data_IF_895136369953
#
_entry.id   IF_895136369953
#
_cell.length_a   1.000
_cell.length_b   1.000
_cell.length_c   1.000
_cell.angle_alpha   90.00
_cell.angle_beta   90.00
_cell.angle_gamma   90.00
#
_symmetry.space_group_name_H-M   'P 1'
#
loop_
_entity.id
_entity.type
_entity.pdbx_description
1 polymer ?
#
# COMPACT_ATOMS: atom_id res chain seq x y z
N UNK A 1 3.60 -25.92 -6.94
CA UNK A 1 3.11 -25.31 -8.23
C UNK A 1 1.96 -24.19 -8.36
N UNK A 2 1.37 -24.82 -7.28
CA UNK A 2 -0.25 -23.33 -6.95
C UNK A 2 0.78 -22.04 -6.71
N UNK A 3 1.65 -21.93 -5.65
CA UNK A 3 2.01 -20.59 -6.03
C UNK A 3 2.69 -19.59 -7.20
N UNK A 4 3.32 -20.45 -7.89
CA UNK A 4 3.93 -19.67 -9.28
C UNK A 4 2.50 -19.08 -10.07
N UNK A 5 1.56 -20.33 -10.28
CA UNK A 5 0.33 -20.22 -10.66
C UNK A 5 -0.21 -18.47 -10.21
N UNK A 6 -0.96 -18.78 -8.98
CA UNK A 6 -1.13 -17.18 -8.36
C UNK A 6 -0.54 -16.08 -8.54
N UNK A 7 0.78 -16.63 -8.55
CA UNK A 7 1.48 -15.15 -8.64
C UNK A 7 1.55 -14.84 -10.21
N UNK A 8 1.71 -15.82 -11.46
CA UNK A 8 1.47 -15.51 -12.61
C UNK A 8 0.31 -14.66 -12.77
N UNK A 9 -1.03 -15.02 -12.40
CA UNK A 9 -2.07 -14.43 -12.43
C UNK A 9 -2.12 -13.85 -12.12
N UNK A 10 -1.78 -13.19 -10.68
CA UNK A 10 -2.08 -11.79 -9.93
C UNK A 10 -1.02 -10.77 -10.47
N UNK A 11 0.39 -11.17 -11.31
CA UNK A 11 1.21 -9.81 -11.79
C UNK A 11 0.83 -9.87 -13.42
N UNK A 12 0.26 -10.77 -13.77
CA UNK A 12 -0.98 -10.55 -15.01
C UNK A 12 -2.20 -9.67 -15.22
N UNK A 13 -2.64 -9.82 -14.37
CA UNK A 13 -3.95 -8.83 -13.15
C UNK A 13 -3.47 -7.57 -13.45
N UNK A 14 -2.36 -7.27 -12.48
CA UNK A 14 -2.22 -6.28 -12.34
C UNK A 14 -1.45 -5.56 -13.43
N UNK A 15 -0.64 -5.92 -13.87
CA UNK A 15 -0.15 -5.93 -15.42
C UNK A 15 -1.70 -4.84 -16.49
N UNK A 16 -2.31 -5.63 -16.73
CA UNK A 16 -3.60 -5.50 -16.99
C UNK A 16 -4.27 -3.81 -17.07
N UNK A 17 -4.54 -4.37 -15.45
CA UNK A 17 -5.25 -3.14 -14.55
C UNK A 17 -3.83 -1.47 -15.12
N UNK A 18 -2.87 -1.91 -15.19
CA UNK A 18 -1.96 -1.08 -15.43
C UNK A 18 -1.87 -0.11 -16.74
N UNK A 19 -2.03 -0.89 -17.70
CA UNK A 19 -2.60 -0.64 -19.26
C UNK A 19 -4.02 -0.07 -19.65
N UNK A 20 -5.01 -0.82 -18.63
CA UNK A 20 -6.06 -0.22 -18.81
C UNK A 20 -6.75 1.21 -18.12
N UNK A 21 -5.83 1.17 -17.29
CA UNK A 21 -5.98 2.51 -15.88
C UNK A 21 -4.96 3.88 -16.69
N UNK A 22 -3.96 3.49 -17.25
CA UNK A 22 -3.17 4.11 -18.12
C UNK A 22 -4.11 5.03 -19.34
N UNK A 23 -4.86 4.12 -19.84
CA UNK A 23 -5.51 4.41 -20.73
C UNK A 23 -7.02 5.62 -20.64
N UNK A 24 -7.46 4.89 -19.85
CA UNK A 24 -8.80 5.11 -18.92
C UNK A 24 -8.93 6.60 -18.00
N UNK A 25 -7.90 6.82 -16.93
CA UNK A 25 -7.58 7.49 -16.29
C UNK A 25 -6.81 8.68 -17.00
N UNK A 26 -6.30 8.92 -18.00
CA UNK A 26 -5.48 9.89 -18.59
C UNK A 26 -6.45 10.62 -19.41
N UNK A 27 -7.66 11.23 -18.53
CA UNK A 27 -8.57 11.93 -19.18
C UNK A 27 -8.12 13.06 -20.23
N UNK A 28 -7.19 14.29 -19.89
CA UNK A 28 -6.44 15.04 -20.75
C UNK A 28 -5.09 14.67 -21.42
N UNK A 29 -5.00 13.43 -21.96
CA UNK A 29 -4.37 12.92 -23.26
C UNK A 29 -2.67 13.01 -22.47
N UNK A 30 -2.21 13.20 -21.50
CA UNK A 30 -1.03 13.50 -21.36
C UNK A 30 0.04 12.39 -21.45
N UNK A 31 -0.22 11.16 -21.01
CA UNK A 31 0.79 10.05 -21.72
C UNK A 31 1.28 10.40 -22.91
N UNK A 32 2.76 10.05 -22.88
CA UNK A 32 3.04 10.01 -24.31
C UNK A 32 4.80 9.83 -24.07
N UNK A 33 5.25 9.07 -25.48
CA UNK A 33 6.94 8.37 -24.93
C UNK A 33 7.21 9.62 -24.19
N UNK A 34 7.17 11.18 -24.47
CA UNK A 34 8.54 12.13 -24.09
C UNK A 34 7.86 12.05 -23.17
N UNK A 35 6.73 12.14 -22.42
CA UNK A 35 6.56 12.34 -21.29
C UNK A 35 7.09 11.48 -20.52
N UNK A 36 6.47 10.08 -20.76
CA UNK A 36 7.46 8.86 -19.70
C UNK A 36 9.12 9.04 -20.19
N UNK A 37 9.96 8.90 -20.91
CA UNK A 37 10.86 9.25 -20.88
C UNK A 37 11.42 10.37 -19.85
N UNK A 38 10.95 11.75 -20.14
CA UNK A 38 10.90 12.64 -19.18
C UNK A 38 10.71 12.28 -17.59
N UNK A 39 9.77 12.12 -17.51
CA UNK A 39 8.93 11.23 -15.86
C UNK A 39 9.92 10.39 -15.66
N UNK A 40 10.81 9.19 -16.16
CA UNK A 40 11.84 8.38 -15.72
C UNK A 40 12.74 9.20 -15.44
N UNK A 41 13.30 9.73 -16.29
CA UNK A 41 14.97 10.25 -15.70
C UNK A 41 15.05 11.39 -15.09
N UNK A 42 13.30 12.15 -14.28
CA UNK A 42 13.07 13.11 -13.70
C UNK A 42 12.86 12.54 -12.35
N UNK A 43 12.22 11.48 -12.42
CA UNK A 43 11.78 10.92 -11.17
C UNK A 43 12.62 9.42 -10.61
N UNK A 44 13.92 9.95 -11.46
CA UNK A 44 14.41 8.18 -10.31
C UNK A 44 14.77 7.95 -9.47
N UNK A 45 15.38 9.46 -8.61
CA UNK A 45 16.09 9.66 -7.41
C UNK A 45 15.03 9.44 -6.37
N UNK A 46 13.34 9.40 -6.66
CA UNK A 46 12.46 8.94 -5.72
C UNK A 46 11.89 7.72 -5.91
N UNK A 47 12.15 6.90 -7.92
CA UNK A 47 12.07 5.44 -7.56
C UNK A 47 13.09 4.93 -6.89
N UNK A 48 14.13 5.64 -6.55
CA UNK A 48 15.03 4.67 -5.92
C UNK A 48 14.77 5.18 -4.18
N UNK A 49 14.26 5.75 -3.92
CA UNK A 49 13.53 5.86 -2.49
C UNK A 49 12.35 5.14 -2.44
N UNK A 50 11.50 4.42 -3.05
CA UNK A 50 10.71 3.83 -3.77
C UNK A 50 10.92 1.90 -3.53
N UNK A 51 12.23 1.90 -3.52
CA UNK A 51 13.32 0.72 -3.76
C UNK A 51 13.34 0.55 -2.68
N UNK A 52 14.36 1.28 -2.13
CA UNK A 52 14.59 1.76 -0.66
C UNK A 52 13.84 0.61 0.19
N UNK A 53 11.82 2.02 0.27
CA UNK A 53 11.29 1.36 1.19
C UNK A 53 10.99 0.16 0.90
N UNK A 54 10.90 -0.59 -0.19
CA UNK A 54 10.65 -2.25 0.00
C UNK A 54 11.54 -2.89 -0.08
N UNK A 55 12.95 -2.45 0.42
CA UNK A 55 14.00 -3.66 0.83
C UNK A 55 13.74 -3.13 2.65
N UNK A 56 13.27 -2.10 3.07
CA UNK A 56 13.59 -1.58 4.66
C UNK A 56 11.86 -2.87 4.78
N UNK A 57 11.30 -2.57 3.99
CA UNK A 57 9.69 -3.74 4.42
C UNK A 57 10.74 -5.21 4.59
N UNK A 58 11.35 -5.66 3.17
CA UNK A 58 12.22 -7.01 3.65
C UNK A 58 12.77 -7.18 4.66
N UNK A 59 13.75 -6.00 4.97
CA UNK A 59 14.63 -6.17 6.36
C UNK A 59 13.79 -5.99 7.44
N UNK A 60 12.85 -5.61 7.58
CA UNK A 60 11.20 -5.60 8.74
C UNK A 60 11.00 -7.24 8.85
N UNK A 61 10.72 -7.79 7.88
CA UNK A 61 10.22 -8.84 7.41
C UNK A 61 11.29 -10.29 8.28
N UNK A 62 12.65 -10.19 7.66
CA UNK A 62 13.95 -11.02 8.12
C UNK A 62 13.86 -10.53 9.73
N UNK A 63 13.62 -9.47 9.61
CA UNK A 63 14.13 -9.28 11.64
C UNK A 63 12.84 -9.99 11.99
N UNK A 64 11.56 -9.79 11.93
CA UNK A 64 10.68 -10.48 12.33
C UNK A 64 10.81 -12.30 12.78
N UNK A 65 11.12 -12.62 11.38
CA UNK A 65 11.75 -14.31 11.71
C UNK A 65 12.48 -14.75 12.33
N UNK A 66 13.57 -13.61 12.67
CA UNK A 66 14.75 -14.16 13.47
C UNK A 66 14.72 -13.70 15.14
N UNK A 67 14.14 -12.72 15.49
CA UNK A 67 13.71 -12.62 17.07
C UNK A 67 12.11 -12.43 17.50
N UNK A 68 11.72 -12.70 18.45
CA UNK A 68 10.57 -12.91 19.34
C UNK A 68 10.01 -11.04 19.30
N UNK A 69 8.95 -11.09 18.65
CA UNK A 69 8.37 -9.59 18.90
C UNK A 69 7.66 -9.31 20.03
N UNK A 70 7.14 -8.25 20.81
CA UNK A 70 6.23 -8.04 21.87
C UNK A 70 4.75 -7.79 20.90
N UNK A 71 4.13 -8.95 21.53
CA UNK A 71 2.76 -9.16 21.57
C UNK A 71 2.00 -7.95 22.35
N UNK A 72 1.01 -7.34 21.27
CA UNK A 72 0.09 -6.51 21.60
C UNK A 72 -1.39 -6.81 21.76
N UNK A 73 -1.93 -7.69 21.20
CA UNK A 73 -2.80 -8.23 20.28
C UNK A 73 -4.26 -8.21 21.23
N UNK A 74 -3.96 -8.80 22.58
CA UNK A 74 -4.93 -8.10 23.92
C UNK A 74 -5.10 -6.71 23.81
N UNK A 75 -4.48 -5.69 23.82
CA UNK A 75 -4.76 -4.47 24.08
C UNK A 75 -6.41 -4.13 23.18
N UNK A 76 -6.00 -4.71 21.71
CA UNK A 76 -7.69 -4.68 20.86
C UNK A 76 -8.15 -5.53 21.27
N UNK A 77 -8.18 -6.96 21.14
CA UNK A 77 -9.20 -7.65 21.51
C UNK A 77 -10.04 -7.05 22.64
N UNK A 78 -9.03 -6.80 24.15
CA UNK A 78 -10.28 -6.09 25.44
C UNK A 78 -10.92 -5.07 24.60
N UNK A 79 -10.57 -4.24 23.93
CA UNK A 79 -11.50 -2.63 23.06
C UNK A 79 -12.33 -2.85 22.74
N UNK A 80 -12.09 -4.08 21.39
CA UNK A 80 -13.29 -4.36 20.68
C UNK A 80 -13.83 -5.80 20.46
N UNK A 81 -13.10 -6.26 20.59
CA UNK A 81 -13.72 -8.32 21.07
C UNK A 81 -14.00 -7.77 19.05
N UNK A 82 -14.41 -9.66 19.00
CA UNK A 82 -14.41 -10.48 17.72
C UNK A 82 -16.22 -10.16 17.08
N UNK A 83 -17.12 -9.34 17.99
CA UNK A 83 -18.91 -9.47 17.78
C UNK A 83 -18.85 -9.04 16.13
N UNK A 84 -18.38 -8.04 15.80
CA UNK A 84 -19.03 -7.13 14.48
C UNK A 84 -18.00 -7.84 13.25
N UNK A 85 -17.10 -8.46 13.28
CA UNK A 85 -16.35 -9.40 12.51
C UNK A 85 -17.03 -10.83 12.48
N UNK A 86 -17.62 -11.39 13.56
CA UNK A 86 -18.84 -12.56 13.33
C UNK A 86 -19.95 -12.00 12.71
N UNK A 87 -20.41 -11.39 13.37
CA UNK A 87 -21.61 -10.84 12.78
C UNK A 87 -21.13 -10.63 11.17
N UNK A 88 -20.90 -9.91 10.54
CA UNK A 88 -20.56 -9.61 9.23
C UNK A 88 -20.35 -11.19 8.42
N UNK A 89 -19.67 -11.92 9.06
CA UNK A 89 -18.84 -13.10 8.45
C UNK A 89 -20.49 -14.40 8.44
N UNK A 90 -21.08 -13.48 9.20
CA UNK A 90 -22.88 -14.97 9.12
C UNK A 90 -23.47 -14.35 8.77
N UNK A 91 -23.76 -12.95 8.17
CA UNK A 91 -24.71 -12.57 7.38
C UNK A 91 -24.02 -12.79 5.97
N UNK A 92 -23.22 -12.43 5.07
CA UNK A 92 -22.64 -12.15 3.96
C UNK A 92 -21.45 -13.67 3.82
N UNK A 93 -22.79 -14.91 4.12
CA UNK A 93 -21.68 -16.32 3.86
C UNK A 93 -22.29 -16.28 2.58
N UNK A 94 -21.39 -15.86 1.51
CA UNK A 94 -21.31 -16.49 0.42
C UNK A 94 -20.08 -16.42 -0.31
N UNK A 95 -19.93 -17.96 -1.21
CA UNK A 95 -18.65 -18.31 -1.70
C UNK A 95 -17.89 -17.25 -3.10
N UNK A 96 -19.10 -16.89 -3.59
CA UNK A 96 -18.72 -15.44 -4.70
C UNK A 96 -18.30 -14.26 -3.61
N UNK A 97 -18.90 -14.04 -3.33
CA UNK A 97 -18.78 -12.59 -2.24
C UNK A 97 -17.21 -12.83 -1.83
N UNK A 98 -16.97 -13.68 -1.39
CA UNK A 98 -15.82 -13.87 -0.01
C UNK A 98 -14.66 -13.65 -1.50
N UNK A 99 -14.90 -14.54 -2.44
CA UNK A 99 -13.76 -14.53 -3.58
C UNK A 99 -13.56 -13.07 -3.97
N UNK A 100 -14.72 -12.84 -4.58
CA UNK A 100 -14.64 -11.32 -4.65
C UNK A 100 -13.76 -10.14 -3.67
N UNK A 101 -14.18 -10.04 -2.06
CA UNK A 101 -13.13 -9.22 -1.41
C UNK A 101 -12.04 -9.81 -0.99
N UNK A 102 -11.48 -11.29 -1.31
CA UNK A 102 -10.37 -11.51 -1.67
C UNK A 102 -9.34 -10.88 -2.37
N UNK A 103 -10.06 -10.83 -3.66
CA UNK A 103 -9.51 -10.65 -5.27
C UNK A 103 -9.33 -8.91 -5.14
N UNK A 104 -10.43 -8.36 -4.71
CA UNK A 104 -10.46 -6.77 -3.94
C UNK A 104 -9.64 -6.49 -3.43
N UNK A 105 -9.32 -7.23 -1.93
CA UNK A 105 -8.00 -6.80 -1.54
C UNK A 105 -6.88 -7.16 -1.72
N UNK A 106 -6.62 -8.04 -2.30
CA UNK A 106 -5.28 -8.32 -3.32
C UNK A 106 -4.94 -7.19 -3.89
N UNK A 107 -5.68 -7.15 -5.07
CA UNK A 107 -5.49 -6.09 -6.20
C UNK A 107 -5.13 -5.03 -6.08
N UNK A 108 -6.23 -3.80 -5.22
CA UNK A 108 -6.82 -2.80 -5.56
C UNK A 108 -5.45 -1.68 -4.85
N UNK A 109 -5.16 -3.06 -3.37
CA UNK A 109 -3.66 -1.70 -2.92
C UNK A 109 -2.62 -1.53 -3.55
N UNK A 110 -2.32 -2.57 -3.92
CA UNK A 110 -0.88 -2.44 -4.77
C UNK A 110 -1.31 -2.00 -6.20
N UNK A 111 -2.15 -2.30 -6.41
CA UNK A 111 -2.72 -1.20 -7.93
C UNK A 111 -2.58 0.14 -7.57
N UNK A 112 -3.74 0.86 -6.72
CA UNK A 112 -3.69 2.01 -6.48
C UNK A 112 -1.97 2.44 -5.80
N UNK A 113 -1.31 1.93 -5.12
CA UNK A 113 0.03 2.35 -4.53
C UNK A 113 0.85 2.45 -6.05
N UNK A 114 1.12 1.32 -6.78
CA UNK A 114 2.29 1.47 -7.81
C UNK A 114 1.19 1.84 -8.66
N UNK A 115 0.16 1.78 -9.26
CA UNK A 115 -0.10 2.29 -10.99
C UNK A 115 -0.39 3.93 -10.27
N UNK A 116 -0.10 4.38 -9.05
CA UNK A 116 -0.45 6.08 -9.12
C UNK A 116 0.96 6.59 -9.62
N UNK A 117 2.03 5.92 -9.25
CA UNK A 117 3.28 6.43 -9.25
C UNK A 117 3.99 5.92 -10.66
N UNK A 118 3.74 4.81 -11.50
CA UNK A 118 3.81 4.84 -12.80
C UNK A 118 2.68 5.84 -13.95
N UNK A 119 1.87 6.38 -13.31
CA UNK A 119 0.30 7.00 -14.41
C UNK A 119 1.12 8.43 -13.98
N UNK A 120 1.96 9.03 -12.79
CA UNK A 120 2.70 10.00 -12.81
C UNK A 120 4.05 10.29 -13.41
N UNK A 121 4.51 8.95 -13.18
CA UNK A 121 6.04 8.65 -14.42
C UNK A 121 5.31 8.98 -16.21
N UNK A 122 4.21 8.05 -16.63
CA UNK A 122 4.10 8.17 -17.79
C UNK A 122 3.32 9.66 -18.01
N UNK A 123 3.27 9.95 -17.73
CA UNK A 123 2.49 11.76 -18.09
C UNK A 123 3.52 12.79 -17.63
N UNK A 124 5.02 12.48 -17.33
CA UNK A 124 5.89 13.60 -17.04
C UNK A 124 5.65 14.16 -15.78
N UNK A 125 4.76 14.25 -15.02
CA UNK A 125 4.71 15.04 -13.71
C UNK A 125 5.14 14.73 -12.28
N UNK A 126 6.74 14.67 -12.40
CA UNK A 126 7.16 13.99 -11.45
C UNK A 126 7.03 14.80 -10.41
N UNK A 127 6.81 16.07 -9.91
CA UNK A 127 5.99 16.63 -8.66
C UNK A 127 5.72 15.66 -8.32
N UNK A 128 4.51 14.95 -8.97
CA UNK A 128 3.43 14.29 -8.16
C UNK A 128 3.81 12.82 -7.86
N UNK A 129 5.24 12.18 -8.63
CA UNK A 129 5.70 11.46 -8.44
C UNK A 129 6.32 11.04 -6.99
N UNK A 130 7.22 12.68 -6.61
CA UNK A 130 7.63 13.21 -5.43
C UNK A 130 6.66 12.89 -4.24
N UNK A 131 5.60 13.68 -4.36
CA UNK A 131 4.54 13.65 -3.46
C UNK A 131 4.00 12.31 -3.30
N UNK A 132 3.63 11.72 -3.84
CA UNK A 132 3.30 10.07 -3.68
C UNK A 132 4.47 9.50 -2.60
N UNK A 133 5.68 9.28 -3.49
CA UNK A 133 6.48 8.39 -3.21
C UNK A 133 6.77 9.14 -1.32
N UNK A 134 6.78 10.23 -1.15
CA UNK A 134 7.33 10.85 0.09
C UNK A 134 5.85 10.46 1.21
N UNK A 135 5.04 10.46 0.37
CA UNK A 135 3.71 10.59 1.30
C UNK A 135 3.98 8.66 2.02
N UNK A 136 4.58 7.55 0.62
CA UNK A 136 4.37 6.33 0.96
C UNK A 136 5.51 6.57 2.04
N UNK A 137 6.73 6.95 1.70
CA UNK A 137 7.91 6.94 2.90
C UNK A 137 7.49 7.48 4.34
N UNK A 138 6.72 8.10 4.11
CA UNK A 138 6.28 9.10 6.31
C UNK A 138 5.38 7.75 6.53
N UNK A 139 4.68 7.09 5.98
CA UNK A 139 3.61 5.98 6.34
C UNK A 139 4.67 5.24 6.94
N UNK A 140 6.07 4.04 5.31
CA UNK A 140 6.61 3.23 6.29
C UNK A 140 7.93 3.62 7.24
N UNK A 141 8.10 5.23 7.55
CA UNK A 141 8.96 5.58 8.71
C UNK A 141 8.15 5.79 10.04
N UNK A 142 7.02 5.28 10.05
CA UNK A 142 6.22 4.96 11.12
C UNK A 142 5.83 3.42 11.25
N UNK A 143 4.92 3.04 10.12
CA UNK A 143 5.30 1.38 9.78
C UNK A 143 5.74 0.61 10.52
N UNK A 144 6.82 0.61 10.01
CA UNK A 144 8.28 -0.06 10.50
C UNK A 144 8.65 -0.30 11.72
N UNK A 145 8.67 0.43 12.75
CA UNK A 145 8.81 0.49 14.11
C UNK A 145 7.74 0.11 14.66
N UNK A 146 6.31 -0.11 14.86
CA UNK A 146 5.36 -0.71 15.05
C UNK A 146 5.08 -1.78 14.84
N UNK A 147 5.65 -2.43 13.63
CA UNK A 147 5.71 -3.79 13.29
C UNK A 147 7.07 -4.48 13.80
N UNK A 148 7.94 -3.60 13.90
CA UNK A 148 9.01 -4.29 15.19
C UNK A 148 8.69 -4.63 16.27
N UNK A 149 8.27 -3.22 17.24
CA UNK A 149 8.06 -3.26 18.77
C UNK A 149 6.34 -3.61 19.24
N UNK A 150 5.83 -3.27 18.31
CA UNK A 150 4.09 -3.17 18.74
C UNK A 150 3.30 -4.31 18.02
N UNK A 151 3.64 -5.51 17.48
CA UNK A 151 2.88 -6.48 16.80
C UNK A 151 1.60 -6.73 17.73
N UNK A 152 0.70 -6.63 16.35
CA UNK A 152 -0.53 -6.67 16.73
C UNK A 152 -1.18 -7.80 15.74
N UNK A 153 -1.53 -9.01 15.84
CA UNK A 153 -2.26 -9.87 15.02
C UNK A 153 -3.03 -9.90 13.91
N UNK A 154 -3.34 -10.74 13.58
CA UNK A 154 -4.33 -10.86 12.39
C UNK A 154 -5.99 -11.38 13.46
N UNK A 155 -7.07 -10.80 13.42
CA UNK A 155 -8.77 -10.78 14.37
C UNK A 155 -8.43 -12.38 13.75
N UNK A 156 -8.13 -13.12 13.08
CA UNK A 156 -8.34 -14.63 12.63
C UNK A 156 -7.68 -15.28 13.45
N UNK A 157 -6.73 -14.58 14.20
CA UNK A 157 -5.29 -15.50 14.89
C UNK A 157 -5.26 -15.21 16.64
N UNK A 158 -6.51 -14.43 16.81
CA UNK A 158 -6.61 -14.20 18.41
C UNK A 158 -7.62 -13.73 18.67
N UNK A 159 -8.11 -14.08 19.96
CA UNK A 159 -7.55 -15.05 20.62
C UNK A 159 -7.28 -16.18 20.37
N UNK A 160 -6.79 -17.09 20.65
CA UNK A 160 -6.74 -18.51 20.68
C UNK A 160 -8.15 -19.53 20.60
N UNK A 161 -8.38 -20.25 19.50
CA UNK A 161 -9.96 -20.56 19.25
C UNK A 161 -10.87 -19.40 18.63
N UNK A 162 -10.77 -18.28 18.34
CA UNK A 162 -11.10 -17.37 17.63
C UNK A 162 -12.46 -17.78 16.94
N UNK A 163 -13.33 -17.18 16.87
CA UNK A 163 -14.89 -17.68 16.55
C UNK A 163 -14.56 -16.83 14.94
N UNK A 164 -13.59 -16.34 14.60
CA UNK A 164 -13.47 -15.41 13.37
C UNK A 164 -12.97 -16.33 12.49
N UNK A 165 -13.81 -16.34 11.20
CA UNK A 165 -13.24 -17.34 10.17
C UNK A 165 -11.68 -16.50 9.22
N UNK A 166 -10.62 -17.00 8.97
CA UNK A 166 -9.95 -16.76 8.03
C UNK A 166 -10.14 -16.92 6.73
N UNK A 167 -10.98 -16.27 6.43
CA UNK A 167 -11.62 -15.85 5.35
C UNK A 167 -10.62 -16.33 3.83
N UNK A 168 -9.80 -15.04 3.68
CA UNK A 168 -8.52 -15.23 2.83
C UNK A 168 -7.26 -16.13 3.40
N UNK A 169 -6.55 -16.49 3.98
CA UNK A 169 -6.15 -17.68 4.57
C UNK A 169 -6.73 -18.99 4.51
N UNK A 170 -7.93 -19.10 4.38
CA UNK A 170 -8.35 -20.49 3.92
C UNK A 170 -8.07 -21.04 2.37
N UNK A 171 -7.46 -20.36 1.38
CA UNK A 171 -7.20 -20.07 0.53
C UNK A 171 -5.75 -20.16 0.57
N UNK A 172 -5.64 -21.52 -0.10
CA UNK A 172 -3.84 -21.34 -0.03
C UNK A 172 -2.91 -20.54 -1.35
N UNK A 173 -3.74 -20.48 -2.21
CA UNK A 173 -3.06 -19.72 -3.36
C UNK A 173 -3.27 -17.81 -2.85
N UNK A 174 -4.52 -17.54 -2.49
CA UNK A 174 -4.35 -16.13 -1.49
C UNK A 174 -3.88 -15.70 -0.43
N UNK A 175 -3.69 -17.15 0.60
CA UNK A 175 -2.26 -16.85 1.59
C UNK A 175 -1.17 -16.87 1.23
N UNK A 176 -0.51 -17.21 0.11
CA UNK A 176 0.86 -17.50 -0.32
C UNK A 176 1.04 -16.09 -1.03
N UNK A 177 -0.08 -15.39 -1.24
CA UNK A 177 0.42 -14.23 -2.24
C UNK A 177 0.17 -13.19 -1.20
N UNK A 178 -0.64 -13.53 -0.09
CA UNK A 178 -0.60 -12.04 0.68
C UNK A 178 1.01 -12.11 1.67
N UNK A 179 0.99 -13.20 1.76
CA UNK A 179 2.21 -13.34 2.82
C UNK A 179 3.60 -13.47 2.04
N UNK A 180 3.37 -12.86 0.73
CA UNK A 180 4.98 -12.49 -0.02
C UNK A 180 4.89 -10.72 0.93
N UNK A 181 3.77 -9.70 1.45
CA UNK A 181 3.59 -8.99 1.32
C UNK A 181 3.96 -8.17 2.75
N UNK A 182 2.95 -9.13 3.61
CA UNK A 182 2.63 -8.47 4.68
C UNK A 182 2.86 -9.98 5.68
N UNK A 183 2.86 -9.53 7.05
CA UNK A 183 3.06 -10.55 7.98
C UNK A 183 1.93 -10.97 8.88
N UNK A 184 0.95 -11.86 9.18
CA UNK A 184 0.25 -12.08 10.53
C UNK A 184 0.49 -11.40 11.62
N UNK A 185 1.19 -10.55 11.84
CA UNK A 185 1.34 -9.88 12.74
C UNK A 185 1.38 -7.89 12.39
N UNK A 186 1.11 -7.30 11.62
CA UNK A 186 1.49 -6.25 11.11
C UNK A 186 -0.11 -5.21 10.54
N UNK A 187 -0.53 -5.66 11.61
CA UNK A 187 -2.47 -4.74 11.32
C UNK A 187 -1.69 -3.47 12.32
N UNK A 188 -1.22 -3.07 13.43
CA UNK A 188 -1.47 -1.74 13.68
C UNK A 188 0.06 -0.76 13.48
N UNK A 189 -0.62 0.35 13.13
CA UNK A 189 -1.66 0.64 11.93
C UNK A 189 -1.83 0.41 10.87
N UNK A 190 -3.13 0.39 10.43
CA UNK A 190 -2.64 -0.15 9.20
C UNK A 190 -2.64 0.83 8.06
N UNK A 191 -1.22 -0.20 7.45
CA UNK A 191 -0.47 0.33 6.26
C UNK A 191 -1.48 0.51 5.00
N UNK A 192 -2.34 -0.39 4.57
CA UNK A 192 -3.18 -0.45 3.76
C UNK A 192 -4.29 0.91 3.70
N UNK A 193 -4.86 0.50 4.89
CA UNK A 193 -5.34 2.62 5.20
C UNK A 193 -4.84 3.28 4.99
N UNK A 194 -3.62 3.61 5.64
CA UNK A 194 -2.69 4.87 5.83
C UNK A 194 -2.13 5.09 4.26
N UNK A 195 -1.59 4.42 3.58
CA UNK A 195 -0.87 4.75 2.30
C UNK A 195 -2.58 4.62 0.97
N UNK A 196 -3.76 4.43 1.46
CA UNK A 196 -4.71 4.60 0.44
C UNK A 196 -5.74 5.83 0.76
N UNK A 197 -5.30 6.38 2.08
CA UNK A 197 -5.61 7.67 2.20
C UNK A 197 -5.03 8.37 1.97
N UNK A 198 -3.87 8.62 2.19
CA UNK A 198 -2.75 9.56 1.67
C UNK A 198 -2.51 9.21 0.07
N UNK A 199 -2.53 8.78 -0.51
CA UNK A 199 -3.05 8.84 -2.33
C UNK A 199 -4.21 9.29 -2.68
N UNK A 200 -5.02 8.85 -2.25
CA UNK A 200 -6.58 9.23 -1.99
C UNK A 200 -6.76 10.93 -1.75
N UNK A 201 -6.28 11.59 -0.85
CA UNK A 201 -6.10 13.05 -0.49
C UNK A 201 -5.65 13.60 -0.99
N UNK A 202 -3.96 12.90 -2.21
CA UNK A 202 -3.21 14.01 -2.80
C UNK A 202 -3.92 13.62 -4.05
N UNK A 203 -4.25 12.94 -4.98
CA UNK A 203 -5.33 13.01 -5.86
C UNK A 203 -6.47 13.80 -5.69
N UNK A 204 -7.09 13.88 -4.84
CA UNK A 204 -8.65 14.24 -4.43
C UNK A 204 -7.93 16.51 -4.43
N UNK A 205 -6.68 16.36 -3.53
CA UNK A 205 -6.90 17.81 -3.86
C UNK A 205 -5.87 18.53 -4.34
N UNK A 206 -5.01 17.59 -5.23
CA UNK A 206 -3.86 18.35 -5.79
C UNK A 206 -3.91 17.81 -7.77
N UNK A 207 -4.58 17.33 -7.90
CA UNK A 207 -4.93 17.16 -9.16
C UNK A 207 -6.78 17.25 -9.64
N UNK A 208 -7.15 17.41 -11.20
CA UNK A 208 -8.02 17.56 -12.01
C UNK A 208 -8.48 15.96 -12.37
N UNK A 209 -8.07 15.11 -12.14
CA UNK A 209 -8.10 13.96 -12.67
C UNK A 209 -9.27 13.07 -11.97
N UNK A 210 -10.48 13.67 -12.36
CA UNK A 210 -11.65 13.23 -11.81
C UNK A 210 -11.95 11.49 -11.81
N UNK A 211 -11.93 11.06 -12.39
CA UNK A 211 -12.25 9.57 -12.94
C UNK A 211 -11.19 8.79 -11.57
N UNK A 212 -9.90 9.26 -12.01
CA UNK A 212 -8.71 8.35 -10.94
C UNK A 212 -9.25 8.83 -9.50
N UNK A 213 -9.55 9.76 -9.10
CA UNK A 213 -9.88 10.27 -7.97
C UNK A 213 -11.48 9.97 -6.93
N UNK A 214 -12.30 9.55 -8.22
CA UNK A 214 -13.68 8.69 -8.05
C UNK A 214 -13.23 6.81 -7.61
N UNK A 215 -12.33 6.62 -8.26
CA UNK A 215 -11.98 5.26 -8.29
C UNK A 215 -11.24 5.46 -7.07
N UNK A 216 -10.03 6.11 -6.55
CA UNK A 216 -9.29 5.54 -5.10
C UNK A 216 -10.21 6.20 -4.17
N UNK A 217 -11.07 6.85 -4.49
CA UNK A 217 -11.83 7.42 -2.82
C UNK A 217 -12.76 5.87 -2.77
N UNK A 218 -13.32 5.34 -4.20
CA UNK A 218 -13.84 3.76 -3.37
C UNK A 218 -13.23 2.70 -3.04
N UNK A 219 -12.21 2.61 -4.05
CA UNK A 219 -11.15 1.83 -3.17
C UNK A 219 -10.79 1.93 -1.40
N UNK A 220 -10.67 3.44 -1.86
CA UNK A 220 -10.11 3.68 -0.10
C UNK A 220 -11.30 3.35 0.76
N UNK A 221 -12.25 3.42 0.27
CA UNK A 221 -13.94 3.51 1.50
C UNK A 221 -14.19 2.32 1.55
N UNK A 222 -13.69 1.24 0.42
CA UNK A 222 -14.48 -0.47 0.85
C UNK A 222 -13.36 -1.45 1.26
N UNK A 223 -12.08 -0.73 1.76
CA UNK A 223 -10.64 -1.48 2.15
C UNK A 223 -10.87 -1.56 3.77
N UNK A 224 -11.46 -0.47 4.40
CA UNK A 224 -12.10 -1.36 5.49
C UNK A 224 -13.16 -2.23 5.90
N UNK A 225 -14.12 -2.15 5.24
CA UNK A 225 -15.29 -3.27 4.84
C UNK A 225 -14.46 -4.74 4.75
N UNK A 226 -13.34 -4.62 3.83
CA UNK A 226 -12.80 -5.70 3.36
C UNK A 226 -12.34 -6.24 3.96
N UNK A 227 -11.31 -5.61 4.97
CA UNK A 227 -10.32 -6.14 6.08
C UNK A 227 -10.76 -6.61 7.09
N UNK A 228 -12.37 -5.97 7.78
CA UNK A 228 -12.38 -6.67 8.96
C UNK A 228 -13.30 -7.53 8.60
N UNK A 229 -14.14 -7.86 6.80
CA UNK A 229 -15.04 -8.75 6.67
C UNK A 229 -14.12 -10.53 6.64
N UNK A 230 -12.62 -10.15 5.81
CA UNK A 230 -11.82 -11.12 6.07
C UNK A 230 -11.45 -11.57 7.34
N UNK A 231 -11.37 -10.85 8.41
CA UNK A 231 -11.01 -11.47 9.21
C UNK A 231 -9.48 -10.95 9.87
N UNK A 232 -8.75 -9.52 8.89
CA UNK A 232 -7.68 -9.19 8.95
C UNK A 232 -7.45 -7.95 10.50
N UNK A 233 -7.83 -7.25 9.96
CA UNK A 233 -7.78 -6.21 10.37
C UNK A 233 -8.84 -6.10 12.09
N UNK A 234 -8.12 -4.98 12.83
CA UNK A 234 -9.14 -4.65 13.86
C UNK A 234 -9.70 -3.10 13.73
N UNK A 235 -10.46 -2.28 14.44
CA UNK A 235 -11.53 -1.44 13.76
C UNK A 235 -10.16 -0.06 14.33
N UNK A 236 -9.32 -0.34 15.62
CA UNK A 236 -8.80 0.56 16.16
C UNK A 236 -7.39 0.58 15.22
N UNK A 237 -6.94 -0.40 14.31
CA UNK A 237 -5.84 -0.24 13.63
C UNK A 237 -5.89 0.41 12.09
N UNK A 238 -7.30 0.42 11.83
CA UNK A 238 -7.74 1.08 10.87
C UNK A 238 -8.37 2.89 10.91
N UNK A 239 -8.40 3.41 12.38
CA UNK A 239 -8.38 4.40 12.79
C UNK A 239 -7.12 4.73 12.68
N UNK A 240 -6.35 4.43 13.43
CA UNK A 240 -5.06 4.92 13.31
C UNK A 240 -4.58 4.70 12.21
N UNK A 241 -4.94 3.88 10.62
CA UNK A 241 -4.03 4.31 9.79
C UNK A 241 -4.53 5.44 8.90
N UNK A 242 -5.96 5.57 9.39
CA UNK A 242 -6.50 7.18 8.57
C UNK A 242 -5.69 8.15 9.08
N UNK A 243 -5.49 8.06 10.43
CA UNK A 243 -4.87 9.53 11.00
C UNK A 243 -3.30 9.42 10.72
N UNK A 244 -2.66 8.16 10.52
CA UNK A 244 -1.15 8.54 9.61
C UNK A 244 -1.48 8.49 8.01
N UNK A 245 -2.32 8.24 7.23
CA UNK A 245 -2.80 8.51 5.97
C UNK A 245 -2.28 9.98 6.03
N UNK A 246 -3.46 10.44 6.58
CA UNK A 246 -3.81 11.89 6.92
C UNK A 246 -1.97 13.16 7.16
N UNK A 247 -1.48 12.19 8.15
CA UNK A 247 -0.50 13.15 8.67
C UNK A 247 1.04 13.20 7.23
N UNK A 248 0.62 11.54 6.80
CA UNK A 248 1.79 11.41 5.47
C UNK A 248 1.12 12.38 4.32
N UNK A 249 0.14 12.48 4.47
CA UNK A 249 -0.59 13.83 3.11
C UNK A 249 0.30 15.02 3.38
N UNK A 250 -0.05 15.50 4.81
CA UNK A 250 0.33 17.18 4.62
C UNK A 250 1.90 17.09 5.29
N UNK A 251 2.25 16.22 5.54
CA UNK A 251 3.79 15.97 5.41
C UNK A 251 4.57 15.51 4.07
N UNK A 252 4.21 15.13 2.99
CA UNK A 252 4.47 14.77 2.01
C UNK A 252 4.51 16.10 1.39
N UNK A 253 3.35 17.08 1.89
CA UNK A 253 3.49 18.53 1.34
C UNK A 253 3.87 20.08 2.29
N UNK A 254 4.42 19.38 3.40
CA UNK A 254 4.96 20.45 3.47
C UNK A 254 6.50 21.24 3.59
N UNK A 255 6.53 21.90 3.13
CA UNK A 255 8.40 22.31 2.15
C UNK A 255 9.33 22.18 3.46
N UNK A 256 8.86 22.08 4.61
CA UNK A 256 9.82 21.75 5.79
C UNK A 256 10.16 20.54 6.12
N UNK A 257 9.26 19.72 5.92
CA UNK A 257 9.53 18.13 6.10
C UNK A 257 10.22 17.60 4.49
N UNK A 258 9.68 18.07 3.48
CA UNK A 258 10.27 17.42 2.00
C UNK A 258 11.93 17.77 1.84
N UNK A 259 11.89 19.35 2.54
CA UNK A 259 13.58 19.26 2.33
C UNK A 259 14.50 18.75 2.92
N UNK A 260 14.01 18.07 3.77
CA UNK A 260 15.05 16.64 4.36
C UNK A 260 15.02 15.59 3.60
N UNK A 261 14.70 14.94 2.92
CA UNK A 261 13.94 14.17 1.93
C UNK A 261 14.49 15.00 0.87
N UNK A 262 14.37 15.65 0.24
CA UNK A 262 15.29 16.50 -1.23
C UNK A 262 16.40 16.43 -0.86
N UNK A 263 17.42 16.79 0.22
CA UNK A 263 18.64 16.43 0.58
C UNK A 263 19.03 15.10 0.50
N UNK A 264 18.32 14.19 1.05
CA UNK A 264 18.66 12.54 0.93
C UNK A 264 18.33 11.76 -0.68
N UNK A 265 17.56 12.40 -1.39
CA UNK A 265 16.97 12.46 -2.99
C UNK A 265 18.35 12.47 -3.64
N UNK A 266 18.51 13.84 -3.34
CA UNK A 266 19.86 14.54 -3.91
C UNK A 266 21.67 13.72 -3.75
N UNK A 267 21.75 13.26 -2.37
CA UNK A 267 22.89 12.60 -2.20
C UNK A 267 22.75 11.39 -2.91
N UNK A 268 21.65 10.52 -3.08
CA UNK A 268 21.38 9.55 -3.91
C UNK A 268 21.66 9.25 -5.33
N UNK A 269 21.40 10.51 -5.55
CA UNK A 269 21.53 10.83 -6.86
C UNK A 269 22.71 10.90 -7.51
N UNK A 270 23.65 12.10 -6.93
CA UNK A 270 24.95 12.26 -6.58
C UNK A 270 25.50 11.16 -6.66
N UNK A 271 25.57 10.77 -6.00
CA UNK A 271 26.46 8.98 -5.42
C UNK A 271 26.28 8.19 -6.07
N UNK A 272 25.32 7.51 -6.05
CA UNK A 272 25.04 6.03 -6.30
C UNK A 272 23.72 6.11 -8.07
N UNK A 273 23.32 6.89 -8.35
CA UNK A 273 22.90 7.09 -9.73
C UNK A 273 23.42 7.77 -10.96
N UNK A 274 24.41 8.13 -10.65
CA UNK A 274 25.51 9.24 -11.97
C UNK A 274 24.88 8.35 -12.73
N UNK A 275 24.27 9.16 -13.80
CA UNK A 275 24.19 8.79 -14.91
C UNK A 275 25.16 9.59 -15.67
N UNK A 276 26.96 9.29 -16.03
CA UNK A 276 27.59 10.09 -16.96
C UNK A 276 26.82 10.24 -18.39
N UNK A 277 26.22 11.99 -18.63
CA UNK A 277 25.98 12.32 -20.24
C UNK A 277 27.34 12.56 -20.48
N UNK A 278 27.85 11.36 -21.28
CA UNK A 278 28.94 11.94 -22.23
C UNK A 278 27.85 12.55 -23.04
N UNK A 279 28.11 13.74 -23.17
CA UNK A 279 27.41 14.19 -24.92
C UNK A 279 28.45 14.23 -25.42
N UNK A 280 27.91 13.28 -26.28
CA UNK A 280 28.83 12.86 -27.70
C UNK A 280 28.51 14.32 -28.80
N UNK A 281 29.08 15.26 -28.10
CA UNK A 281 29.04 16.45 -29.68
C UNK A 281 29.41 15.69 -30.72
#
# INVERSE_FOLDING_TARGET
MDTLIALIWYLSSLLIMIVLGSIFFDEDKKISKRNAIYGLINSRGYLFILLIIFIFIKIENILQDHFIMPDFTHLFYELEGNGIIVFLQEHLQNPFFIHSVCIFYLLFFFYVMIFTIIFFVLRGESQMVKTCVYAILINYIVLIPFYLFFNVKVTCDYPDATPVKPLLYSNSQYMALVLLADRLTDNFPSGHVSVLVSISLILLLKTNLKRYTIFTILVTALTPFAIIYLGIHWISDIFAGILLGIIAYFGANSKRITKWFDGFTKFIEEKLIKINYSTKR
#
